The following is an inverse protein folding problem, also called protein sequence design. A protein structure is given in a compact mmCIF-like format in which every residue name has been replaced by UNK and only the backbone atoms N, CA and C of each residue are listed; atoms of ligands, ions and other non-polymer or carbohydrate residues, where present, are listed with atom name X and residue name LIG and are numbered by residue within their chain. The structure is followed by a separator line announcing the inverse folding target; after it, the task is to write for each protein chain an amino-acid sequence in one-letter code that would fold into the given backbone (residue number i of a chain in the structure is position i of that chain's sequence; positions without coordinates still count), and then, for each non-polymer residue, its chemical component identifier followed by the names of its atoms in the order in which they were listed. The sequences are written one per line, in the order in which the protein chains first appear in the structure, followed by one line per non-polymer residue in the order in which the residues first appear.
data_IF_662149395668
#
_entry.id   IF_662149395668
#
_cell.length_a   1.000
_cell.length_b   1.000
_cell.length_c   1.000
_cell.angle_alpha   90.00
_cell.angle_beta   90.00
_cell.angle_gamma   90.00
#
_symmetry.space_group_name_H-M   'P 1'
#
loop_
_entity.id
_entity.type
_entity.pdbx_description
1 polymer ?
#
# COMPACT_ATOMS: atom_id res chain seq x y z
N UNK A 1 24.16 -4.93 -3.97
CA UNK A 1 23.56 -3.63 -3.27
C UNK A 1 22.30 -4.02 -2.68
N UNK A 2 23.03 -3.70 -0.99
CA UNK A 2 21.70 -4.20 -0.20
C UNK A 2 21.00 -3.13 0.51
N UNK A 3 19.89 -3.78 0.61
CA UNK A 3 18.71 -3.01 0.41
C UNK A 3 19.09 -1.49 1.22
N UNK A 4 19.75 -2.06 2.92
CA UNK A 4 19.74 -0.74 3.43
C UNK A 4 20.99 0.47 2.62
N UNK A 5 22.12 -0.22 1.74
CA UNK A 5 23.00 0.69 1.09
C UNK A 5 22.23 1.89 0.34
N UNK A 6 21.21 1.36 -0.37
CA UNK A 6 19.85 2.17 -1.57
C UNK A 6 19.05 3.25 -0.60
N UNK A 7 18.91 2.77 0.64
CA UNK A 7 18.51 4.02 1.22
C UNK A 7 19.10 4.99 1.73
N UNK A 8 20.30 4.52 2.54
CA UNK A 8 21.23 5.53 3.05
C UNK A 8 21.96 6.06 1.05
N UNK A 9 21.97 6.05 0.32
CA UNK A 9 22.36 6.88 -1.19
C UNK A 9 21.11 7.59 -1.32
N UNK A 10 19.95 7.16 -0.79
CA UNK A 10 19.09 8.27 -0.46
C UNK A 10 18.44 9.13 -0.10
N UNK A 11 19.42 9.43 1.37
CA UNK A 11 19.21 9.94 2.19
C UNK A 11 17.74 9.48 2.95
N UNK A 12 17.72 8.05 3.11
CA UNK A 12 16.47 7.97 3.88
C UNK A 12 16.48 7.00 5.10
N UNK A 13 16.47 7.55 6.01
CA UNK A 13 16.61 6.22 7.08
C UNK A 13 15.62 5.48 7.13
N UNK A 14 15.76 3.76 7.19
CA UNK A 14 14.96 2.66 7.73
C UNK A 14 14.40 2.50 9.33
N UNK A 15 13.22 3.11 8.93
CA UNK A 15 12.71 2.81 9.97
C UNK A 15 11.73 0.93 10.09
N UNK A 16 12.55 0.04 10.62
CA UNK A 16 11.55 -1.08 10.75
C UNK A 16 11.54 -1.41 12.16
N UNK A 17 10.11 -1.36 12.40
CA UNK A 17 10.17 -1.21 13.79
C UNK A 17 10.49 -2.12 14.55
N UNK A 18 10.69 -2.36 15.90
CA UNK A 18 10.91 -3.73 16.98
C UNK A 18 10.52 -4.71 16.95
N UNK A 19 11.34 -5.78 17.35
CA UNK A 19 10.30 -7.07 17.14
C UNK A 19 9.61 -7.21 18.37
N UNK A 20 8.34 -7.08 17.94
CA UNK A 20 6.87 -7.30 18.42
C UNK A 20 6.02 -6.30 18.55
N UNK A 21 6.40 -5.10 17.85
CA UNK A 21 5.66 -4.13 17.83
C UNK A 21 5.17 -3.51 16.60
N UNK A 22 3.96 -3.67 16.40
CA UNK A 22 2.93 -3.98 14.93
C UNK A 22 2.68 -2.28 14.58
N UNK A 23 3.12 -1.26 14.97
CA UNK A 23 2.34 -0.03 14.91
C UNK A 23 2.96 0.45 13.79
N UNK A 24 4.16 0.05 13.14
CA UNK A 24 5.03 0.58 12.52
C UNK A 24 4.55 0.03 10.93
N UNK A 25 3.90 -1.33 10.78
CA UNK A 25 2.93 -1.92 10.10
C UNK A 25 1.37 -1.54 9.72
N UNK A 26 0.69 -1.55 10.44
CA UNK A 26 -0.91 -1.47 11.56
C UNK A 26 -1.23 -0.25 10.30
N UNK A 27 -1.13 1.24 9.98
CA UNK A 27 -1.22 1.66 9.08
C UNK A 27 -1.52 1.14 7.64
N UNK A 28 -0.03 0.66 7.25
CA UNK A 28 -0.26 0.04 5.54
C UNK A 28 -1.31 -1.22 5.89
N UNK A 29 -1.16 -2.26 6.82
CA UNK A 29 -2.47 -3.42 6.80
C UNK A 29 -3.29 -2.81 6.65
N UNK A 30 -4.15 -1.53 7.47
CA UNK A 30 -5.31 -1.29 7.59
C UNK A 30 -5.66 -0.47 6.01
N UNK A 31 -4.47 0.11 5.55
CA UNK A 31 -5.03 0.38 3.81
C UNK A 31 -4.97 -0.49 3.20
N UNK A 32 -4.02 -1.73 2.85
CA UNK A 32 -4.16 -2.98 2.14
C UNK A 32 -5.86 -3.59 2.69
N UNK A 33 -5.75 -3.64 3.60
CA UNK A 33 -7.18 -4.48 4.13
C UNK A 33 -8.52 -3.48 3.50
N UNK A 34 -8.71 -2.35 3.56
CA UNK A 34 -9.57 -1.61 2.74
C UNK A 34 -9.49 -2.07 2.00
N UNK A 35 -8.16 -1.58 0.88
CA UNK A 35 -8.02 -2.05 -1.08
C UNK A 35 -8.29 -3.31 -1.19
N UNK A 36 -8.14 -4.19 -0.03
CA UNK A 36 -8.36 -5.95 0.02
C UNK A 36 -10.05 -5.91 -0.20
N UNK A 37 -10.59 -5.39 0.84
CA UNK A 37 -12.18 -5.45 0.92
C UNK A 37 -12.76 -4.64 -0.37
N UNK A 38 -12.41 -3.51 -0.69
CA UNK A 38 -13.46 -2.99 -1.94
C UNK A 38 -13.27 -3.01 -3.22
N UNK A 39 -11.91 -3.58 -3.52
CA UNK A 39 -11.62 -3.80 -4.94
C UNK A 39 -11.32 -5.31 -5.59
N UNK A 40 -11.05 -6.14 -4.10
CA UNK A 40 -10.18 -7.25 -4.73
C UNK A 40 -11.41 -8.65 -4.27
N UNK A 41 -11.62 -8.13 -3.11
CA UNK A 41 -12.53 -9.54 -2.36
C UNK A 41 -14.22 -9.94 -3.32
N UNK A 42 -14.59 -8.53 -4.12
CA UNK A 42 -16.51 -8.63 -4.44
C UNK A 42 -15.80 -8.59 -5.91
N UNK A 43 -14.86 -8.74 -6.38
CA UNK A 43 -14.54 -8.66 -7.86
C UNK A 43 -13.32 -9.22 -8.59
N UNK A 44 -13.63 -10.57 -9.72
CA UNK A 44 -12.69 -10.87 -10.36
C UNK A 44 -12.52 -9.79 -11.51
N UNK A 45 -10.86 -9.84 -12.02
CA UNK A 45 -10.71 -9.16 -12.97
C UNK A 45 -9.98 -10.11 -13.95
N UNK A 46 -10.94 -9.38 -15.95
CA UNK A 46 -10.64 -10.29 -16.59
C UNK A 46 -9.02 -10.43 -17.60
N UNK A 47 -8.22 -9.70 -17.07
CA UNK A 47 -6.80 -9.01 -16.86
C UNK A 47 -6.32 -8.49 -15.49
N UNK A 48 -4.98 -8.27 -16.00
CA UNK A 48 -4.01 -7.84 -15.07
C UNK A 48 -3.82 -6.17 -15.23
N UNK A 49 -3.96 -5.98 -16.23
CA UNK A 49 -4.34 -4.41 -16.52
C UNK A 49 -5.79 -4.11 -16.70
N UNK A 50 -6.83 -4.13 -16.47
CA UNK A 50 -8.16 -4.36 -15.60
C UNK A 50 -7.99 -4.13 -13.95
N UNK A 51 -7.60 -4.92 -13.38
CA UNK A 51 -7.22 -4.51 -11.67
C UNK A 51 -6.06 -3.64 -11.51
N UNK A 52 -5.36 -3.07 -12.72
CA UNK A 52 -4.05 -2.25 -12.36
C UNK A 52 -4.80 -0.44 -12.44
N UNK A 53 -5.50 -0.63 -13.86
CA UNK A 53 -6.25 0.56 -14.03
C UNK A 53 -7.55 0.74 -12.86
N UNK A 54 -8.20 -0.08 -11.93
CA UNK A 54 -8.95 0.27 -10.74
C UNK A 54 -8.12 0.45 -10.12
N UNK A 55 -6.94 0.15 -9.49
CA UNK A 55 -6.34 0.08 -8.37
C UNK A 55 -6.07 1.70 -8.40
N UNK A 56 -5.12 2.45 -9.45
CA UNK A 56 -5.42 3.79 -9.82
C UNK A 56 -6.13 4.52 -9.63
N UNK A 57 -7.87 3.75 -10.14
CA UNK A 57 -8.74 4.97 -9.75
C UNK A 57 -9.10 5.07 -8.00
N UNK A 58 -8.84 3.64 -7.33
CA UNK A 58 -9.22 3.22 -5.84
C UNK A 58 -8.35 4.44 -5.13
N UNK A 59 -6.77 4.24 -5.68
CA UNK A 59 -5.73 5.28 -5.08
C UNK A 59 -6.22 6.87 -5.05
N UNK A 60 -6.80 7.30 -6.16
CA UNK A 60 -7.21 8.47 -6.57
C UNK A 60 -8.40 8.85 -5.71
N UNK A 61 -9.59 8.51 -5.72
CA UNK A 61 -10.71 8.56 -4.80
C UNK A 61 -10.13 8.51 -3.42
N UNK A 62 -9.05 7.63 -2.93
CA UNK A 62 -8.87 7.40 -1.36
C UNK A 62 -8.32 8.50 -0.92
N UNK A 63 -7.50 9.10 -1.61
CA UNK A 63 -6.66 10.05 -1.63
C UNK A 63 -7.54 11.25 -1.59
N UNK A 64 -7.83 11.65 -2.57
CA UNK A 64 -8.67 12.83 -2.87
C UNK A 64 -9.80 13.20 -2.72
N UNK A 65 -11.04 12.07 -2.31
CA UNK A 65 -12.37 12.14 -2.17
C UNK A 65 -12.93 11.29 -1.01
N UNK A 66 -12.10 10.48 -0.36
CA UNK A 66 -12.89 9.31 0.21
C UNK A 66 -13.41 9.98 2.17
N UNK A 67 -12.69 11.49 1.83
CA UNK A 67 -12.93 12.04 3.31
C UNK A 67 -14.05 13.12 3.29
N UNK A 68 -15.15 13.03 2.21
CA UNK A 68 -16.00 14.28 2.07
C UNK A 68 -17.32 13.71 2.31
#
# INVERSE_FOLDING_TARGET
MRYTERLVEAGIEPSVGSVGDSYDNALAETINGLYKAEVIHRRSWPTRGAVELETLKWVDWFNHRRLL
#
